data_IF_413831417334
#
_entry.id   IF_413831417334
#
_cell.length_a   1.000
_cell.length_b   1.000
_cell.length_c   1.000
_cell.angle_alpha   90.00
_cell.angle_beta   90.00
_cell.angle_gamma   90.00
#
_symmetry.space_group_name_H-M   'P 1'
#
loop_
_entity.id
_entity.type
_entity.pdbx_description
1 polymer ?
#
# COMPACT_ATOMS: atom_id res chain seq x y z
N UNK A 1 5.22 -7.10 25.41
CA UNK A 1 6.86 -7.52 25.19
C UNK A 1 6.84 -8.51 24.02
N UNK A 2 6.65 -8.13 22.73
CA UNK A 2 7.24 -8.72 21.77
C UNK A 2 7.25 -7.77 20.54
N UNK A 3 8.68 -7.69 19.60
CA UNK A 3 9.19 -6.60 19.06
C UNK A 3 8.58 -6.82 17.50
N UNK A 4 8.53 -5.85 16.95
CA UNK A 4 7.41 -5.18 15.28
C UNK A 4 9.25 -5.05 15.11
N UNK A 5 9.58 -5.97 13.97
CA UNK A 5 10.69 -6.13 12.72
C UNK A 5 9.95 -5.25 11.81
N UNK A 6 10.93 -3.83 11.67
CA UNK A 6 10.84 -2.86 10.51
C UNK A 6 11.33 -3.74 9.30
N UNK A 7 10.73 -4.32 8.24
CA UNK A 7 11.48 -3.93 7.07
C UNK A 7 11.40 -2.42 6.42
N UNK A 8 13.11 -2.34 5.82
CA UNK A 8 13.24 -1.26 5.48
C UNK A 8 13.24 -1.49 4.40
N UNK A 9 12.67 -0.68 3.46
CA UNK A 9 12.66 -0.82 1.79
C UNK A 9 13.41 0.02 1.36
N UNK A 10 14.71 -0.20 0.74
CA UNK A 10 15.55 0.87 0.55
C UNK A 10 15.68 1.21 -0.73
N UNK A 11 15.28 2.86 -0.86
CA UNK A 11 15.43 3.97 -1.85
C UNK A 11 17.23 4.51 -1.83
N UNK A 12 17.67 4.01 -3.01
CA UNK A 12 18.95 4.61 -3.57
C UNK A 12 18.72 5.13 -4.51
N UNK A 13 19.15 7.08 -3.87
CA UNK A 13 19.26 8.51 -4.73
C UNK A 13 20.46 8.93 -5.36
N UNK A 14 20.58 8.57 -6.68
CA UNK A 14 21.78 8.72 -7.12
C UNK A 14 22.57 10.32 -6.73
N UNK A 15 23.23 10.76 -6.34
CA UNK A 15 24.01 12.25 -6.27
C UNK A 15 25.31 12.26 -7.60
N UNK A 16 24.61 13.12 -8.46
CA UNK A 16 26.00 13.39 -8.88
C UNK A 16 27.08 14.23 -8.63
N UNK A 17 28.00 14.07 -8.36
CA UNK A 17 29.11 15.38 -8.17
C UNK A 17 29.84 15.36 -9.64
N UNK A 18 29.94 16.79 -10.38
CA UNK A 18 30.99 17.43 -10.98
C UNK A 18 32.11 17.11 -10.75
N UNK A 19 33.04 17.00 -11.85
CA UNK A 19 34.57 17.29 -12.07
C UNK A 19 35.24 18.28 -12.12
N UNK A 20 36.61 18.97 -11.52
CA UNK A 20 36.74 19.82 -12.02
C UNK A 20 38.17 19.57 -13.00
N UNK A 21 37.67 20.91 -13.78
CA UNK A 21 38.85 21.11 -14.68
C UNK A 21 40.57 21.64 -14.11
N UNK A 22 41.47 20.73 -14.70
CA UNK A 22 41.71 20.66 -16.30
C UNK A 22 43.62 20.97 -16.09
N UNK A 23 44.44 20.96 -17.41
CA UNK A 23 45.92 21.26 -17.54
C UNK A 23 46.80 19.96 -17.26
N UNK A 24 47.72 19.72 -18.20
CA UNK A 24 48.03 20.07 -20.01
C UNK A 24 49.26 19.06 -19.99
N UNK A 25 49.41 19.08 -21.25
CA UNK A 25 50.99 18.56 -22.19
C UNK A 25 51.26 17.25 -21.53
N UNK A 26 51.97 16.36 -22.50
CA UNK A 26 52.49 16.81 -23.56
C UNK A 26 52.93 15.71 -24.81
N UNK A 27 53.60 15.23 -25.85
CA UNK A 27 53.56 14.50 -26.79
C UNK A 27 54.46 13.45 -26.74
N UNK A 28 54.57 12.42 -28.08
CA UNK A 28 55.73 11.49 -28.84
C UNK A 28 55.71 10.14 -27.72
N UNK A 29 55.86 9.01 -28.50
CA UNK A 29 55.81 8.52 -29.99
C UNK A 29 57.30 7.49 -29.83
N UNK A 30 57.41 6.90 -30.92
CA UNK A 30 58.21 5.39 -31.27
C UNK A 30 57.71 3.90 -31.05
N UNK A 31 58.35 3.28 -32.02
CA UNK A 31 58.37 1.47 -32.50
C UNK A 31 59.48 0.91 -31.63
N UNK A 32 59.37 -0.27 -31.59
CA UNK A 32 60.36 -1.01 -32.21
C UNK A 32 59.59 -2.36 -31.95
N UNK A 33 60.38 -3.25 -33.03
CA UNK A 33 59.81 -4.46 -33.52
C UNK A 33 60.48 -5.04 -32.84
N UNK A 34 60.08 -6.55 -32.56
CA UNK A 34 60.00 -7.47 -31.86
C UNK A 34 60.39 -9.16 -32.66
N UNK A 35 61.67 -9.67 -33.32
CA UNK A 35 60.94 -10.33 -34.47
C UNK A 35 60.56 -12.42 -33.84
N UNK A 36 59.89 -12.74 -34.09
CA UNK A 36 59.42 -14.09 -34.30
C UNK A 36 60.98 -15.30 -33.69
N UNK A 37 59.89 -15.86 -33.04
CA UNK A 37 60.48 -17.60 -33.09
C UNK A 37 59.59 -18.82 -32.01
N UNK A 38 59.33 -19.68 -32.74
CA UNK A 38 59.12 -21.18 -32.22
C UNK A 38 58.20 -21.56 -31.57
N UNK A 39 57.29 -22.02 -31.66
CA UNK A 39 56.15 -22.88 -30.31
C UNK A 39 54.63 -23.40 -30.85
N UNK A 40 54.65 -24.11 -32.37
CA UNK A 40 53.70 -24.21 -33.21
C UNK A 40 52.73 -25.25 -32.47
N UNK A 41 53.24 -25.84 -31.52
CA UNK A 41 52.50 -27.35 -30.98
C UNK A 41 51.94 -27.52 -29.69
N UNK A 42 51.81 -26.57 -29.15
CA UNK A 42 51.20 -26.44 -27.38
C UNK A 42 50.08 -25.88 -27.57
N UNK A 43 49.21 -24.86 -28.10
CA UNK A 43 48.66 -23.88 -28.21
C UNK A 43 46.70 -24.51 -28.52
N UNK A 44 46.79 -25.74 -29.16
CA UNK A 44 45.62 -26.23 -29.72
C UNK A 44 44.54 -26.18 -28.40
N UNK A 45 45.74 -27.15 -27.37
CA UNK A 45 44.88 -27.39 -26.44
C UNK A 45 44.37 -26.72 -25.44
N UNK A 46 45.34 -25.41 -25.32
CA UNK A 46 45.11 -24.42 -24.27
C UNK A 46 43.22 -23.79 -24.77
N UNK A 47 43.90 -23.07 -26.04
CA UNK A 47 42.47 -22.86 -26.94
C UNK A 47 41.06 -23.22 -26.89
N UNK A 48 41.29 -24.72 -26.44
CA UNK A 48 40.06 -25.26 -26.77
C UNK A 48 39.37 -25.77 -25.20
N UNK A 49 40.43 -25.93 -24.22
CA UNK A 49 39.95 -26.03 -22.67
C UNK A 49 39.57 -24.65 -22.49
N UNK A 50 40.17 -23.80 -22.92
CA UNK A 50 39.61 -22.15 -22.27
C UNK A 50 37.96 -21.87 -23.08
N UNK A 51 37.85 -22.34 -24.63
CA UNK A 51 36.80 -22.22 -24.81
C UNK A 51 35.48 -22.95 -24.56
N UNK A 52 35.97 -24.15 -23.84
CA UNK A 52 34.98 -25.05 -23.24
C UNK A 52 34.49 -24.30 -22.25
N UNK A 53 35.41 -23.85 -21.21
CA UNK A 53 35.13 -23.28 -20.05
C UNK A 53 34.31 -22.20 -20.53
N UNK A 54 34.35 -20.87 -20.97
CA UNK A 54 33.92 -19.72 -21.31
C UNK A 54 32.69 -20.61 -22.11
N UNK A 55 32.16 -21.47 -22.55
CA UNK A 55 31.01 -22.01 -23.27
C UNK A 55 30.16 -22.61 -21.81
N UNK A 56 30.77 -23.09 -20.94
CA UNK A 56 30.33 -23.78 -19.73
C UNK A 56 30.45 -22.99 -18.99
N UNK A 57 30.72 -21.80 -18.52
CA UNK A 57 30.30 -20.91 -17.76
C UNK A 57 29.46 -20.00 -18.09
N UNK A 58 29.64 -19.41 -19.95
CA UNK A 58 28.17 -18.80 -20.23
C UNK A 58 27.11 -19.71 -20.38
N UNK A 59 26.95 -20.96 -20.22
CA UNK A 59 25.91 -21.65 -20.64
C UNK A 59 25.42 -21.81 -18.88
N UNK A 60 26.37 -21.74 -17.87
CA UNK A 60 26.24 -21.88 -16.45
C UNK A 60 25.48 -20.38 -15.95
N UNK A 61 25.97 -19.53 -16.47
CA UNK A 61 25.52 -18.13 -16.27
C UNK A 61 24.10 -17.64 -16.99
N UNK A 62 23.73 -18.41 -18.12
CA UNK A 62 23.19 -18.44 -18.93
C UNK A 62 21.73 -18.95 -17.81
N UNK A 63 21.94 -20.01 -17.49
CA UNK A 63 21.34 -21.75 -16.93
C UNK A 63 20.96 -20.92 -15.08
N UNK A 64 21.89 -19.98 -14.93
CA UNK A 64 21.90 -19.05 -13.46
C UNK A 64 20.58 -18.05 -13.66
N UNK A 65 20.49 -17.27 -14.95
CA UNK A 65 20.09 -16.32 -15.51
C UNK A 65 18.48 -16.73 -16.39
N UNK A 66 18.25 -18.35 -16.39
CA UNK A 66 16.99 -18.69 -16.89
C UNK A 66 17.00 -18.29 -18.33
N UNK A 67 17.89 -17.39 -19.26
CA UNK A 67 18.18 -17.27 -20.11
C UNK A 67 17.59 -19.15 -21.42
N UNK A 68 18.17 -19.96 -20.57
CA UNK A 68 17.58 -21.00 -22.19
C UNK A 68 16.33 -21.47 -21.53
N UNK A 69 15.57 -21.41 -23.32
CA UNK A 69 14.04 -21.94 -23.07
C UNK A 69 13.58 -23.26 -23.45
N UNK A 70 14.54 -24.09 -22.63
CA UNK A 70 13.98 -25.67 -23.01
C UNK A 70 13.45 -26.55 -22.10
N UNK A 71 13.75 -25.28 -20.79
CA UNK A 71 13.38 -26.90 -19.52
C UNK A 71 11.63 -26.12 -19.13
N UNK A 72 10.98 -27.27 -18.95
CA UNK A 72 9.48 -26.92 -18.68
C UNK A 72 9.33 -26.20 -17.40
N UNK A 73 8.53 -25.18 -17.59
CA UNK A 73 7.76 -24.36 -16.51
C UNK A 73 7.46 -24.92 -15.42
N UNK A 74 7.23 -24.64 -14.44
CA UNK A 74 6.63 -24.59 -13.09
C UNK A 74 5.28 -25.08 -13.24
N UNK A 75 4.45 -26.67 -13.16
CA UNK A 75 3.19 -26.77 -13.56
C UNK A 75 2.09 -26.04 -12.47
N UNK A 76 2.15 -24.12 -12.70
CA UNK A 76 1.93 -23.72 -11.62
C UNK A 76 1.22 -22.40 -12.15
N UNK A 77 0.49 -21.45 -11.85
CA UNK A 77 0.38 -20.20 -12.89
C UNK A 77 1.38 -19.47 -11.87
N UNK A 78 2.37 -18.40 -12.24
CA UNK A 78 3.23 -17.52 -11.50
C UNK A 78 2.07 -16.35 -11.55
N UNK A 79 2.16 -15.77 -10.14
CA UNK A 79 1.34 -14.03 -10.08
C UNK A 79 2.34 -13.08 -10.20
N UNK A 80 1.71 -12.14 -11.12
CA UNK A 80 2.29 -11.46 -11.00
C UNK A 80 1.28 -9.96 -10.66
N UNK A 81 1.84 -8.97 -10.72
CA UNK A 81 1.26 -7.72 -9.85
C UNK A 81 -0.26 -7.50 -10.22
N UNK A 82 -0.19 -7.38 -11.60
CA UNK A 82 -1.96 -6.88 -12.24
C UNK A 82 -2.96 -8.30 -11.80
N UNK A 83 -2.44 -9.41 -11.69
CA UNK A 83 -2.99 -10.77 -11.24
C UNK A 83 -3.69 -10.48 -9.80
N UNK A 84 -2.39 -10.10 -8.64
CA UNK A 84 -2.10 -10.11 -7.15
C UNK A 84 -3.56 -9.02 -7.32
N UNK A 85 -3.49 -7.65 -7.61
CA UNK A 85 -4.42 -6.55 -7.89
C UNK A 85 -5.93 -6.59 -8.48
N UNK A 86 -6.07 -7.99 -8.96
CA UNK A 86 -7.78 -8.59 -9.49
C UNK A 86 -7.72 -9.92 -8.88
N UNK A 87 -7.79 -10.07 -8.25
CA UNK A 87 -7.98 -11.81 -7.54
C UNK A 87 -7.83 -11.93 -6.21
N UNK A 88 -8.98 -12.57 -6.19
CA UNK A 88 -9.32 -12.94 -4.54
C UNK A 88 -9.16 -14.48 -4.25
N UNK A 89 -9.84 -14.69 -3.11
CA UNK A 89 -9.55 -16.13 -2.37
C UNK A 89 -8.34 -16.99 -2.75
N UNK A 90 -7.16 -16.49 -3.13
CA UNK A 90 -5.91 -17.22 -3.24
C UNK A 90 -4.72 -17.65 -1.95
N UNK A 91 -4.28 -18.66 -2.55
CA UNK A 91 -2.72 -19.05 -2.22
C UNK A 91 -1.75 -19.03 -3.19
N UNK A 92 -0.69 -18.25 -2.12
CA UNK A 92 0.35 -18.18 -3.11
C UNK A 92 1.56 -18.75 -2.42
N UNK A 93 1.96 -19.22 -2.84
CA UNK A 93 3.66 -20.96 -2.64
C UNK A 93 4.87 -19.64 -3.04
N UNK A 94 5.70 -19.38 -1.75
CA UNK A 94 6.99 -18.95 -2.05
C UNK A 94 8.21 -19.63 -2.35
N UNK A 95 8.72 -19.87 -3.76
CA UNK A 95 9.77 -20.42 -4.18
C UNK A 95 10.94 -19.81 -4.53
N UNK A 96 12.23 -20.76 -4.05
CA UNK A 96 13.02 -20.06 -4.42
C UNK A 96 14.07 -19.89 -5.19
N UNK A 97 13.31 -20.63 -6.66
CA UNK A 97 13.77 -20.61 -8.24
C UNK A 97 12.51 -20.59 -9.14
N UNK A 98 12.58 -20.08 -10.34
CA UNK A 98 11.78 -21.07 -11.20
C UNK A 98 11.90 -22.56 -11.73
N UNK A 99 13.08 -23.11 -11.48
CA UNK A 99 13.42 -23.89 -12.03
C UNK A 99 12.87 -25.23 -11.60
N UNK A 100 12.09 -25.90 -12.70
CA UNK A 100 11.38 -27.59 -12.12
C UNK A 100 12.09 -28.35 -11.54
N UNK A 101 13.40 -28.73 -11.69
CA UNK A 101 14.37 -29.35 -10.81
C UNK A 101 13.71 -29.37 -9.53
N UNK A 102 14.20 -28.39 -8.99
CA UNK A 102 13.63 -27.54 -7.63
C UNK A 102 12.50 -27.62 -6.76
N UNK A 103 11.46 -27.89 -8.04
CA UNK A 103 9.86 -27.98 -7.85
C UNK A 103 9.18 -28.93 -6.55
N UNK A 104 8.94 -28.91 -5.57
CA UNK A 104 8.64 -29.56 -4.41
C UNK A 104 7.07 -30.27 -5.02
N UNK A 105 6.80 -30.83 -5.68
CA UNK A 105 5.62 -31.67 -6.84
C UNK A 105 5.11 -31.99 -5.42
N UNK A 106 5.43 -33.00 -4.85
CA UNK A 106 4.93 -34.39 -3.72
C UNK A 106 3.91 -33.30 -2.60
N UNK A 107 5.05 -32.02 -2.43
CA UNK A 107 4.21 -31.07 -1.31
C UNK A 107 3.03 -30.00 -1.97
N UNK A 108 3.29 -29.95 -3.32
CA UNK A 108 1.91 -28.89 -3.73
C UNK A 108 0.96 -29.68 -4.43
N UNK A 109 1.11 -31.08 -4.75
CA UNK A 109 -0.09 -31.81 -5.07
C UNK A 109 -0.81 -32.17 -3.76
N UNK A 110 -0.41 -32.35 -2.41
CA UNK A 110 -0.70 -32.44 -1.50
C UNK A 110 -1.78 -31.05 -1.04
N UNK A 111 -0.84 -29.89 -1.22
CA UNK A 111 -1.48 -28.39 -1.50
C UNK A 111 -2.77 -28.50 -1.53
N UNK A 112 -2.46 -28.50 -2.90
CA UNK A 112 -3.76 -28.78 -4.07
C UNK A 112 -5.39 -29.22 -3.42
N UNK A 113 -4.77 -30.66 -2.85
CA UNK A 113 -5.45 -31.51 -2.39
C UNK A 113 -6.38 -31.35 -0.96
N UNK A 114 -5.82 -30.07 -0.40
CA UNK A 114 -6.61 -29.19 0.76
C UNK A 114 -6.97 -28.06 0.84
N UNK A 115 -7.16 -28.08 -0.55
CA UNK A 115 -7.68 -26.26 -0.80
C UNK A 115 -9.03 -25.96 -0.76
N UNK A 116 -9.83 -25.67 -0.19
CA UNK A 116 -11.05 -25.00 -0.41
C UNK A 116 -11.56 -25.39 -1.79
N UNK A 117 -12.89 -25.58 -2.19
CA UNK A 117 -13.30 -25.28 -3.36
C UNK A 117 -13.71 -24.05 -4.17
N UNK A 118 -13.01 -23.73 -4.90
CA UNK A 118 -13.14 -22.10 -5.72
C UNK A 118 -11.50 -21.63 -5.16
N UNK A 119 -10.65 -21.89 -4.71
CA UNK A 119 -9.31 -21.18 -4.01
C UNK A 119 -8.76 -21.60 -4.96
N UNK A 120 -7.95 -20.05 -5.56
CA UNK A 120 -6.82 -20.25 -6.86
C UNK A 120 -5.34 -20.82 -5.85
N UNK A 121 -4.78 -21.58 -6.15
CA UNK A 121 -3.20 -21.73 -6.10
C UNK A 121 -2.23 -21.27 -7.09
N UNK A 122 -1.40 -20.25 -6.48
CA UNK A 122 -0.25 -19.26 -7.26
C UNK A 122 1.49 -20.03 -6.66
N UNK A 123 1.80 -19.52 -7.31
CA UNK A 123 3.45 -19.50 -6.85
C UNK A 123 4.02 -18.20 -7.51
N UNK A 124 5.00 -17.82 -6.49
CA UNK A 124 5.74 -16.44 -6.95
C UNK A 124 7.31 -17.09 -6.33
N UNK A 125 8.51 -16.20 -6.40
CA UNK A 125 9.97 -16.27 -6.89
C UNK A 125 10.00 -15.45 -5.76
N UNK A 126 11.15 -16.05 -4.21
CA UNK A 126 11.92 -14.95 -3.61
C UNK A 126 12.95 -15.29 -3.00
N UNK A 127 14.03 -14.98 -3.46
CA UNK A 127 15.52 -15.59 -3.48
C UNK A 127 15.30 -15.59 -1.67
N UNK A 128 16.66 -17.03 -1.59
CA UNK A 128 16.73 -17.50 0.07
C UNK A 128 15.57 -18.47 0.64
N UNK A 129 14.78 -18.41 -0.37
CA UNK A 129 13.32 -19.86 0.37
C UNK A 129 14.20 -21.17 -0.19
N UNK A 130 13.93 -22.24 1.26
CA UNK A 130 14.14 -23.21 0.79
C UNK A 130 12.97 -23.67 0.10
N UNK A 131 12.52 -24.56 -1.24
CA UNK A 131 12.30 -25.17 -1.82
C UNK A 131 11.61 -26.12 -1.26
N UNK A 132 12.25 -27.12 -0.55
CA UNK A 132 11.61 -28.05 0.26
C UNK A 132 11.01 -28.03 1.49
N UNK A 133 10.73 -26.68 2.09
CA UNK A 133 9.87 -26.28 3.21
C UNK A 133 9.39 -24.60 2.51
N UNK A 134 8.21 -24.75 1.36
CA UNK A 134 8.12 -23.73 0.70
C UNK A 134 7.23 -22.70 1.97
N UNK A 135 7.81 -21.67 1.83
CA UNK A 135 6.31 -20.63 3.07
C UNK A 135 5.20 -20.35 1.78
N UNK A 136 4.11 -20.68 2.75
CA UNK A 136 2.54 -20.05 1.96
C UNK A 136 1.90 -19.01 2.23
N UNK A 137 1.26 -18.25 1.85
CA UNK A 137 0.24 -17.12 1.81
C UNK A 137 -1.04 -17.45 1.36
N UNK A 138 -1.56 -17.13 2.40
CA UNK A 138 -3.18 -17.17 1.98
C UNK A 138 -3.52 -15.39 1.93
N UNK A 139 -4.53 -15.66 0.94
CA UNK A 139 -5.09 -14.30 0.80
C UNK A 139 -6.47 -14.11 0.70
N UNK A 140 -7.44 -13.77 1.55
CA UNK A 140 -9.06 -13.07 1.00
C UNK A 140 -9.48 -11.72 1.81
N UNK A 141 -10.00 -10.85 1.13
CA UNK A 141 -10.01 -9.80 1.44
C UNK A 141 -8.71 -9.38 1.31
N UNK A 142 -8.69 -8.19 2.47
CA UNK A 142 -7.28 -7.47 2.90
C UNK A 142 -6.58 -7.84 3.94
N UNK A 143 -6.75 -9.46 4.30
CA UNK A 143 -6.91 -10.32 4.73
C UNK A 143 -5.30 -11.19 4.60
N UNK A 144 -4.65 -11.23 5.17
CA UNK A 144 -3.63 -12.37 4.70
C UNK A 144 -2.77 -13.24 5.78
N UNK A 145 -2.49 -14.37 5.67
CA UNK A 145 -2.28 -15.47 7.10
C UNK A 145 -0.61 -16.21 6.16
N UNK A 146 0.26 -16.23 6.97
CA UNK A 146 1.65 -16.65 6.63
C UNK A 146 2.32 -17.88 7.31
N UNK A 147 2.47 -18.43 6.44
CA UNK A 147 2.90 -20.10 7.22
C UNK A 147 4.39 -19.84 6.54
N UNK A 148 5.43 -19.69 7.80
CA UNK A 148 6.88 -19.23 7.07
C UNK A 148 7.72 -20.42 6.38
N UNK A 149 7.66 -22.16 6.96
CA UNK A 149 7.91 -23.03 6.53
C UNK A 149 6.74 -24.16 6.59
N UNK A 150 6.46 -24.68 5.66
CA UNK A 150 5.49 -25.87 5.94
C UNK A 150 5.79 -26.98 4.99
N UNK A 151 5.74 -28.26 6.42
CA UNK A 151 6.42 -29.77 5.51
C UNK A 151 5.06 -29.96 5.67
N UNK A 152 4.55 -29.98 4.57
CA UNK A 152 2.68 -30.55 3.80
C UNK A 152 3.00 -32.13 3.88
N UNK A 153 4.04 -32.64 4.10
CA UNK A 153 4.18 -34.51 4.21
C UNK A 153 3.89 -34.60 5.21
N UNK A 154 4.21 -34.04 6.35
CA UNK A 154 3.86 -34.14 8.12
C UNK A 154 2.16 -34.26 7.75
N UNK A 155 1.45 -35.25 8.32
CA UNK A 155 0.21 -35.66 8.31
C UNK A 155 -1.05 -34.30 9.34
N UNK A 156 -0.11 -34.22 9.95
CA UNK A 156 -0.47 -33.53 11.64
C UNK A 156 -0.11 -32.01 11.07
N UNK A 157 0.65 -31.82 10.70
CA UNK A 157 0.85 -29.95 9.87
C UNK A 157 -0.24 -29.77 8.66
N UNK A 158 -0.21 -30.56 8.15
CA UNK A 158 -1.09 -30.97 6.93
C UNK A 158 -2.93 -30.66 7.20
N UNK A 159 -3.29 -31.55 8.16
CA UNK A 159 -4.56 -31.28 8.87
C UNK A 159 -5.06 -30.15 9.22
N UNK A 160 -4.03 -29.73 10.54
CA UNK A 160 -4.00 -28.71 11.16
C UNK A 160 -4.13 -26.98 9.92
N UNK A 161 -3.32 -27.01 9.03
CA UNK A 161 -3.41 -25.92 7.77
C UNK A 161 -4.49 -26.19 7.14
N UNK A 162 -5.22 -27.20 6.63
CA UNK A 162 -6.57 -27.85 6.23
C UNK A 162 -7.52 -26.81 6.58
N UNK A 163 -7.65 -26.91 7.90
CA UNK A 163 -8.41 -26.59 9.29
C UNK A 163 -8.48 -25.34 9.12
N UNK A 164 -7.61 -24.85 9.57
CA UNK A 164 -6.97 -23.27 9.58
C UNK A 164 -7.40 -22.65 7.95
N UNK A 165 -7.30 -23.47 7.27
CA UNK A 165 -7.82 -22.43 5.66
C UNK A 165 -9.02 -22.72 5.25
N UNK A 166 -9.50 -23.54 6.41
CA UNK A 166 -11.28 -23.95 6.05
C UNK A 166 -12.22 -22.72 7.08
N UNK A 167 -11.45 -22.40 7.96
CA UNK A 167 -11.58 -21.29 8.62
C UNK A 167 -11.47 -19.91 7.66
N UNK A 168 -10.24 -19.55 8.19
CA UNK A 168 -9.64 -18.42 6.91
C UNK A 168 -10.34 -17.86 6.11
N UNK A 169 -10.46 -18.71 4.80
CA UNK A 169 -11.38 -18.67 3.63
C UNK A 169 -12.91 -18.65 4.18
N UNK A 170 -13.70 -18.80 5.29
CA UNK A 170 -15.04 -18.22 5.55
C UNK A 170 -14.88 -17.02 5.18
N UNK A 171 -16.42 -16.28 4.57
CA UNK A 171 -16.21 -14.86 4.10
C UNK A 171 -16.57 -13.88 5.41
N UNK A 172 -15.92 -13.15 5.96
CA UNK A 172 -15.64 -11.90 6.94
C UNK A 172 -16.81 -10.96 6.57
N UNK A 173 -17.66 -10.41 6.99
CA UNK A 173 -18.50 -9.27 7.61
C UNK A 173 -18.30 -8.50 8.95
N UNK A 174 -18.60 -7.15 8.26
CA UNK A 174 -18.98 -6.32 10.15
C UNK A 174 -20.04 -6.25 9.91
N UNK A 175 -20.69 -6.34 11.66
CA UNK A 175 -22.02 -6.20 11.74
C UNK A 175 -22.50 -4.93 11.31
N UNK A 176 -23.55 -5.43 10.48
CA UNK A 176 -24.53 -4.16 9.76
C UNK A 176 -25.20 -3.28 11.30
N UNK A 177 -25.45 -3.82 12.12
CA UNK A 177 -26.25 -2.88 13.29
C UNK A 177 -25.82 -2.53 14.14
N UNK A 178 -24.37 -2.50 14.13
CA UNK A 178 -23.25 -1.48 15.01
C UNK A 178 -22.98 -0.42 13.94
N UNK A 179 -23.04 -0.65 13.13
CA UNK A 179 -22.88 0.69 11.79
C UNK A 179 -24.07 2.02 11.95
N UNK A 180 -23.53 2.86 12.51
CA UNK A 180 -24.03 4.46 12.84
C UNK A 180 -24.24 4.64 11.54
N UNK A 181 -25.45 5.25 10.85
CA UNK A 181 -26.02 5.42 9.53
C UNK A 181 -26.65 7.01 9.79
N UNK A 182 -25.61 8.12 8.89
CA UNK A 182 -26.23 9.18 9.07
C UNK A 182 -27.06 9.80 7.75
N UNK A 183 -27.89 10.36 7.80
CA UNK A 183 -28.72 10.89 6.51
C UNK A 183 -28.02 11.73 5.16
N UNK A 184 -26.78 12.51 5.52
CA UNK A 184 -25.77 13.44 5.23
C UNK A 184 -24.63 12.83 4.48
N UNK A 185 -24.76 11.51 5.23
CA UNK A 185 -22.98 10.71 4.27
C UNK A 185 -24.01 9.42 3.49
N UNK A 186 -22.82 9.21 2.58
CA UNK A 186 -23.30 7.91 1.94
C UNK A 186 -23.46 6.57 2.79
N UNK A 187 -24.47 6.06 2.31
CA UNK A 187 -25.27 4.72 3.54
C UNK A 187 -23.64 3.74 3.40
N UNK A 188 -23.38 3.11 4.69
CA UNK A 188 -22.56 2.21 4.83
C UNK A 188 -23.66 0.58 4.05
N UNK A 189 -22.59 -0.26 3.80
CA UNK A 189 -22.87 -1.69 3.58
C UNK A 189 -22.10 -2.28 3.97
N UNK A 190 -22.16 -3.55 4.05
CA UNK A 190 -21.11 -4.58 4.63
C UNK A 190 -21.66 -5.80 3.59
N UNK A 191 -20.20 -7.03 4.11
CA UNK A 191 -20.58 -8.27 2.91
C UNK A 191 -22.10 -8.87 2.63
N UNK A 192 -22.59 -8.80 4.30
CA UNK A 192 -24.21 -9.11 4.14
C UNK A 192 -25.02 -8.55 3.40
N UNK A 193 -24.83 -7.23 3.46
CA UNK A 193 -26.18 -6.31 3.03
C UNK A 193 -25.22 -5.90 1.35
N UNK A 194 -24.85 -6.37 0.77
CA UNK A 194 -23.97 -5.68 -0.25
C UNK A 194 -25.41 -6.40 -1.41
N UNK A 195 -25.41 -7.69 -1.36
CA UNK A 195 -26.58 -7.85 -2.47
C UNK A 195 -27.99 -6.95 -2.76
N UNK A 196 -28.67 -6.87 -1.58
CA UNK A 196 -29.91 -6.51 -1.63
C UNK A 196 -29.66 -4.58 -1.39
N UNK A 197 -28.66 -4.09 -1.23
CA UNK A 197 -28.45 -2.59 -1.01
C UNK A 197 -27.52 -2.04 -2.04
N UNK A 198 -26.79 -2.96 -3.00
CA UNK A 198 -26.31 -2.15 -3.89
C UNK A 198 -26.57 -2.92 -5.41
N UNK A 199 -26.03 -4.37 -5.79
CA UNK A 199 -26.38 -5.04 -6.55
C UNK A 199 -28.09 -5.32 -6.96
N UNK A 200 -28.99 -5.65 -5.97
CA UNK A 200 -30.55 -5.51 -6.37
C UNK A 200 -31.10 -3.92 -6.26
N UNK A 201 -30.54 -3.08 -5.71
CA UNK A 201 -31.22 -1.76 -5.46
C UNK A 201 -30.77 -0.54 -6.77
N UNK A 202 -29.56 -1.03 -7.41
CA UNK A 202 -29.35 -0.45 -8.80
C UNK A 202 -30.01 -0.96 -9.93
N UNK A 203 -30.01 0.34 -10.41
CA UNK A 203 -30.83 0.19 -11.91
C UNK A 203 -30.32 1.43 -12.79
N UNK A 204 -30.69 0.91 -14.40
CA UNK A 204 -29.90 2.04 -15.00
C UNK A 204 -30.59 3.61 -15.15
N UNK A 205 -31.47 3.64 -13.95
CA UNK A 205 -32.23 4.78 -13.71
C UNK A 205 -31.49 5.53 -12.41
N UNK A 206 -31.40 4.75 -11.69
CA UNK A 206 -31.38 4.93 -9.96
C UNK A 206 -29.84 4.35 -9.67
N UNK A 207 -28.93 4.54 -10.66
CA UNK A 207 -26.99 3.63 -10.34
C UNK A 207 -26.91 4.10 -9.01
N UNK A 208 -25.84 3.03 -8.30
CA UNK A 208 -25.07 3.25 -7.09
C UNK A 208 -23.77 3.31 -7.25
N UNK A 209 -22.88 4.20 -7.00
CA UNK A 209 -21.15 4.37 -6.70
C UNK A 209 -21.17 4.20 -5.54
N UNK A 210 -20.64 3.06 -5.86
CA UNK A 210 -20.05 2.02 -4.11
C UNK A 210 -18.75 2.46 -4.37
N UNK A 211 -18.34 3.20 -3.01
CA UNK A 211 -17.21 3.51 -2.55
C UNK A 211 -16.14 2.45 -1.87
N UNK A 212 -15.42 1.75 -2.46
CA UNK A 212 -14.35 0.79 -1.55
C UNK A 212 -13.38 1.53 -0.57
N UNK A 213 -13.47 1.47 0.35
CA UNK A 213 -12.41 2.03 1.38
C UNK A 213 -12.02 1.17 2.87
N UNK A 214 -10.57 1.83 3.16
CA UNK A 214 -9.96 1.52 4.04
C UNK A 214 -9.63 2.47 5.28
N UNK A 215 -10.02 2.19 6.53
CA UNK A 215 -9.52 3.21 7.63
C UNK A 215 -8.17 4.01 7.90
N UNK A 216 -7.72 2.62 7.01
CA UNK A 216 -6.12 3.27 7.12
C UNK A 216 -5.30 3.83 5.94
N UNK A 217 -6.11 4.23 5.08
CA UNK A 217 -5.49 4.79 3.90
C UNK A 217 -5.75 6.02 3.87
N UNK A 218 -5.01 6.76 3.53
CA UNK A 218 -4.49 7.96 3.63
C UNK A 218 -5.36 8.95 2.62
N UNK A 219 -5.66 8.45 1.33
CA UNK A 219 -6.50 8.80 0.08
C UNK A 219 -8.12 8.79 0.80
N UNK A 220 -8.20 7.82 1.17
CA UNK A 220 -9.79 7.54 1.96
C UNK A 220 -9.74 8.75 2.42
N UNK A 221 -9.30 8.56 3.75
CA UNK A 221 -9.24 9.76 4.47
C UNK A 221 -9.04 11.23 4.03
N UNK A 222 -8.54 11.68 3.02
CA UNK A 222 -8.36 12.91 2.36
C UNK A 222 -9.50 13.31 1.42
N UNK A 223 -10.62 12.13 1.22
CA UNK A 223 -11.72 12.16 0.13
C UNK A 223 -12.75 12.03 0.86
N UNK A 224 -12.73 11.54 2.01
CA UNK A 224 -13.89 11.09 3.09
C UNK A 224 -15.26 12.45 3.31
N UNK A 225 -15.04 13.21 3.66
CA UNK A 225 -15.74 14.20 3.80
C UNK A 225 -15.90 15.37 2.25
N UNK A 226 -15.19 15.32 1.14
CA UNK A 226 -15.64 15.62 -0.19
C UNK A 226 -16.53 14.78 -0.82
N UNK A 227 -16.41 13.24 -0.56
CA UNK A 227 -17.63 12.50 -0.89
C UNK A 227 -19.17 12.76 0.17
N UNK A 228 -18.90 13.15 1.29
CA UNK A 228 -19.71 13.54 2.07
C UNK A 228 -20.99 14.77 1.51
N UNK A 229 -19.95 15.75 1.33
CA UNK A 229 -20.40 17.18 0.27
C UNK A 229 -21.24 16.52 -0.86
N UNK A 230 -20.66 15.72 -1.37
CA UNK A 230 -21.06 14.74 -2.82
C UNK A 230 -22.78 14.35 -2.60
N UNK A 231 -22.25 13.63 -1.74
CA UNK A 231 -23.40 12.99 -1.07
C UNK A 231 -24.95 13.67 -0.66
N UNK A 232 -24.60 14.70 0.41
CA UNK A 232 -25.29 15.73 0.59
C UNK A 232 -26.22 16.82 -0.84
N UNK A 233 -25.06 17.20 -1.49
CA UNK A 233 -25.82 17.89 -2.64
C UNK A 233 -27.00 17.51 -3.68
N UNK A 234 -26.03 15.59 -4.03
CA UNK A 234 -27.00 14.34 -4.67
C UNK A 234 -28.54 14.77 -3.90
N UNK A 235 -28.65 14.64 -2.77
CA UNK A 235 -29.56 14.84 -2.15
C UNK A 235 -30.46 16.03 -2.01
N UNK A 236 -29.80 16.90 -1.90
CA UNK A 236 -30.82 18.17 -2.12
C UNK A 236 -31.61 18.57 -3.57
N UNK A 237 -30.53 18.14 -4.19
CA UNK A 237 -30.99 17.97 -6.09
C UNK A 237 -31.62 17.03 -6.06
N UNK A 238 -32.00 16.08 -5.50
CA UNK A 238 -33.14 15.29 -5.59
C UNK A 238 -32.29 14.17 -7.07
N UNK A 239 -31.00 13.91 -6.98
CA UNK A 239 -30.76 12.98 -8.28
C UNK A 239 -31.26 11.53 -7.64
N UNK A 240 -31.31 10.65 -8.88
CA UNK A 240 -31.25 9.28 -8.46
C UNK A 240 -30.45 8.30 -8.15
N UNK A 241 -29.11 9.23 -8.35
CA UNK A 241 -27.74 8.76 -8.47
C UNK A 241 -27.37 8.55 -6.64
N UNK A 242 -26.99 7.46 -6.27
CA UNK A 242 -26.68 7.64 -5.00
C UNK A 242 -25.37 6.82 -4.76
N UNK A 243 -24.95 7.19 -3.71
CA UNK A 243 -23.66 6.66 -3.02
C UNK A 243 -23.44 6.26 -2.19
N UNK A 244 -22.79 4.86 -2.35
CA UNK A 244 -22.63 3.57 -1.00
C UNK A 244 -21.64 3.95 -0.33
N UNK A 245 -21.07 3.22 0.65
CA UNK A 245 -19.79 2.71 0.92
C UNK A 245 -19.43 1.24 1.76
N UNK A 246 -18.41 1.07 1.00
CA UNK A 246 -18.07 -0.75 1.25
C UNK A 246 -16.58 -0.56 2.69
N UNK A 247 -15.95 -0.97 3.41
CA UNK A 247 -15.13 -0.76 4.20
C UNK A 247 -14.30 -2.37 3.58
N UNK A 248 -13.43 -2.14 3.08
CA UNK A 248 -13.21 -3.56 2.71
C UNK A 248 -11.94 -4.11 3.28
N UNK A 249 -11.61 -3.53 4.46
CA UNK A 249 -10.52 -3.41 5.84
C UNK A 249 -11.55 -4.36 6.94
N UNK A 250 -13.11 -4.42 7.25
CA UNK A 250 -13.65 -4.97 7.77
C UNK A 250 -14.40 -6.26 7.15
N UNK A 251 -15.01 -5.89 5.97
CA UNK A 251 -15.10 -7.26 5.11
C UNK A 251 -14.28 -7.56 3.77
N UNK A 252 -14.52 -9.04 3.75
CA UNK A 252 -14.05 -9.43 2.62
C UNK A 252 -14.78 -9.25 1.32
N UNK A 253 -14.66 -9.58 -0.02
CA UNK A 253 -15.17 -8.71 -1.45
C UNK A 253 -16.42 -9.97 -1.17
N UNK A 254 -17.66 -9.48 -1.49
CA UNK A 254 -18.81 -10.04 -1.45
C UNK A 254 -18.82 -10.13 -3.21
N UNK A 255 -19.76 -11.34 -3.47
CA UNK A 255 -19.88 -11.51 -5.11
C UNK A 255 -20.66 -10.54 -5.93
N UNK A 256 -19.96 -10.30 -6.86
CA UNK A 256 -20.14 -8.83 -8.21
C UNK A 256 -19.59 -7.91 -7.45
N UNK A 257 -18.76 -7.73 -6.61
CA UNK A 257 -17.82 -6.33 -6.49
C UNK A 257 -16.70 -7.09 -7.04
N UNK A 258 -15.83 -6.20 -7.64
CA UNK A 258 -14.79 -6.11 -8.28
C UNK A 258 -14.02 -6.21 -6.72
N UNK A 259 -12.70 -7.47 -7.21
CA UNK A 259 -11.61 -6.69 -6.54
C UNK A 259 -10.10 -5.82 -6.81
N UNK A 260 -10.35 -5.35 -5.22
CA UNK A 260 -9.38 -4.16 -5.55
C UNK A 260 -7.99 -4.31 -4.40
N UNK A 261 -7.08 -4.02 -4.24
CA UNK A 261 -5.75 -3.46 -3.47
C UNK A 261 -5.90 -2.12 -3.38
N UNK A 262 -6.11 -1.31 -3.36
CA UNK A 262 -5.95 0.35 -4.37
C UNK A 262 -6.97 0.75 -3.79
N UNK A 263 -7.36 2.17 -2.41
CA UNK A 263 -8.27 2.55 -2.01
C UNK A 263 -8.26 4.15 -1.95
N UNK A 264 -8.81 4.84 -2.49
CA UNK A 264 -10.43 4.69 -2.41
C UNK A 264 -10.82 4.08 -3.81
N UNK A 265 -11.01 3.60 -4.81
CA UNK A 265 -11.94 2.79 -5.91
C UNK A 265 -13.33 2.77 -5.74
N UNK A 266 -14.02 3.61 -7.11
CA UNK A 266 -15.51 3.72 -7.24
C UNK A 266 -15.42 2.62 -8.03
N UNK A 267 -16.91 2.19 -7.97
CA UNK A 267 -17.78 1.41 -8.80
C UNK A 267 -18.96 1.59 -8.59
N UNK A 268 -19.44 1.76 -10.20
CA UNK A 268 -20.94 1.67 -10.60
C UNK A 268 -21.52 0.71 -10.75
N UNK A 269 -22.61 0.59 -10.36
CA UNK A 269 -24.04 -0.36 -10.45
C UNK A 269 -25.05 0.19 -10.71
N UNK A 270 -25.54 -0.51 -12.01
CA UNK A 270 -26.64 0.18 -13.02
C UNK A 270 -27.70 -0.98 -12.95
N UNK A 271 -27.54 -1.86 -12.17
CA UNK A 271 -28.86 -3.26 -12.22
C UNK A 271 -28.21 -4.38 -12.94
N UNK A 272 -26.57 -3.94 -13.44
CA UNK A 272 -25.39 -5.48 -13.75
C UNK A 272 -25.35 -6.23 -12.64
N UNK A 273 -25.24 -7.74 -12.81
CA UNK A 273 -24.82 -8.39 -11.42
C UNK A 273 -23.25 -7.68 -11.02
N UNK A 274 -22.38 -7.21 -12.08
CA UNK A 274 -21.20 -7.33 -11.46
C UNK A 274 -20.90 -5.58 -12.21
N UNK A 275 -20.47 -4.73 -10.94
CA UNK A 275 -20.20 -3.32 -10.95
C UNK A 275 -18.83 -3.09 -11.95
N UNK A 276 -19.30 -1.56 -12.53
CA UNK A 276 -18.11 -1.46 -13.33
C UNK A 276 -17.18 -0.36 -12.51
N UNK A 277 -15.98 -0.58 -12.37
CA UNK A 277 -14.89 -0.01 -11.81
C UNK A 277 -14.40 1.28 -12.74
N UNK A 278 -14.19 2.28 -11.69
CA UNK A 278 -13.64 3.61 -12.25
C UNK A 278 -12.40 3.14 -12.06
N UNK A 279 -11.19 3.78 -13.18
CA UNK A 279 -9.65 3.69 -13.03
C UNK A 279 -9.23 5.30 -12.60
N UNK A 280 -10.12 5.66 -12.28
CA UNK A 280 -9.80 7.52 -11.87
C UNK A 280 -9.48 7.41 -10.25
N UNK A 281 -8.87 8.46 -9.86
CA UNK A 281 -8.86 8.74 -8.22
C UNK A 281 -8.48 10.29 -8.03
N UNK A 282 -8.38 11.32 -9.17
CA UNK A 282 -8.12 12.81 -8.96
C UNK A 282 -9.82 12.75 -8.72
N UNK A 283 -10.26 13.95 -7.66
CA UNK A 283 -11.18 14.62 -7.32
C UNK A 283 -11.92 15.43 -8.65
N UNK A 284 -11.27 15.85 -9.11
CA UNK A 284 -11.95 16.46 -10.79
C UNK A 284 -12.45 14.92 -11.70
N UNK A 285 -11.56 14.06 -11.47
CA UNK A 285 -11.95 12.74 -12.55
C UNK A 285 -13.16 12.46 -11.88
N UNK A 286 -13.48 12.43 -10.59
CA UNK A 286 -14.77 11.61 -9.98
C UNK A 286 -15.75 12.75 -9.98
N UNK A 287 -15.13 14.38 -10.15
CA UNK A 287 -16.79 15.04 -10.37
C UNK A 287 -16.84 14.97 -12.21
N UNK A 288 -16.09 14.71 -13.29
CA UNK A 288 -16.51 14.64 -14.46
C UNK A 288 -17.62 13.39 -14.89
N UNK A 289 -17.06 12.44 -13.87
CA UNK A 289 -17.78 11.01 -14.31
C UNK A 289 -19.21 11.35 -12.98
N UNK A 290 -19.25 11.92 -12.27
CA UNK A 290 -20.55 11.90 -11.48
C UNK A 290 -21.47 12.93 -11.98
N UNK A 291 -20.97 14.04 -12.75
CA UNK A 291 -21.72 14.71 -13.51
C UNK A 291 -22.41 14.42 -14.88
N UNK A 292 -21.38 13.51 -15.56
CA UNK A 292 -21.93 12.71 -16.88
C UNK A 292 -23.24 11.86 -16.20
N UNK A 293 -22.73 10.84 -14.83
CA UNK A 293 -23.57 9.68 -14.69
C UNK A 293 -24.97 10.18 -14.14
N UNK A 294 -25.02 11.89 -13.57
CA UNK A 294 -25.75 12.27 -12.59
C UNK A 294 -26.66 13.14 -13.74
N UNK A 295 -26.54 13.55 -14.88
CA UNK A 295 -26.79 14.39 -15.72
C UNK A 295 -27.25 15.90 -14.84
N UNK A 296 -25.85 16.37 -14.43
CA UNK A 296 -25.97 17.65 -13.56
C UNK A 296 -26.34 18.45 -14.47
N UNK A 297 -26.67 19.81 -13.83
CA UNK A 297 -26.92 21.05 -14.31
C UNK A 297 -25.71 21.85 -14.42
N UNK A 298 -25.03 22.77 -14.91
CA UNK A 298 -24.10 23.66 -14.85
C UNK A 298 -23.50 24.26 -12.91
N UNK A 299 -25.00 24.03 -12.70
CA UNK A 299 -24.90 24.84 -11.39
C UNK A 299 -24.44 23.98 -10.38
N UNK A 300 -24.36 22.61 -10.68
CA UNK A 300 -24.59 21.79 -9.66
C UNK A 300 -22.97 21.12 -10.19
N UNK A 301 -22.69 21.49 -11.35
CA UNK A 301 -21.28 20.80 -11.58
C UNK A 301 -20.20 21.98 -11.09
N UNK A 302 -19.76 23.33 -11.19
CA UNK A 302 -19.50 23.90 -10.53
C UNK A 302 -19.20 24.21 -9.43
N UNK A 303 -20.24 23.94 -8.52
CA UNK A 303 -20.27 23.21 -7.10
C UNK A 303 -19.33 22.43 -7.03
N UNK A 304 -19.58 21.51 -7.44
CA UNK A 304 -18.62 19.97 -7.42
C UNK A 304 -17.48 20.41 -7.51
N UNK A 305 -16.73 21.16 -8.96
CA UNK A 305 -15.82 21.47 -9.34
C UNK A 305 -14.92 22.07 -7.95
N UNK A 306 -15.78 23.18 -7.75
CA UNK A 306 -14.73 24.03 -6.38
C UNK A 306 -14.95 23.09 -5.30
N UNK A 307 -15.72 21.76 -4.98
CA UNK A 307 -15.09 21.03 -4.03
C UNK A 307 -13.84 20.29 -4.56
N UNK A 308 -13.76 19.87 -5.21
CA UNK A 308 -12.45 19.49 -5.97
C UNK A 308 -11.41 19.93 -5.58
N UNK A 309 -10.90 21.77 -5.93
CA UNK A 309 -10.20 22.48 -5.32
C UNK A 309 -9.89 22.38 -3.86
N UNK A 310 -10.81 22.61 -2.87
CA UNK A 310 -10.70 22.51 -1.75
C UNK A 310 -10.28 21.32 -0.55
N UNK A 311 -10.04 19.92 -1.62
CA UNK A 311 -9.69 19.06 -0.86
C UNK A 311 -8.06 19.30 -0.69
N UNK A 312 -7.49 20.08 -1.96
CA UNK A 312 -6.07 20.39 -1.76
C UNK A 312 -5.87 21.19 -0.67
N UNK A 313 -7.39 21.97 -0.12
CA UNK A 313 -6.90 22.61 0.55
C UNK A 313 -6.98 22.25 2.00
N UNK A 314 -7.91 21.76 1.88
CA UNK A 314 -7.92 20.41 3.22
C UNK A 314 -6.60 19.52 3.15
N UNK A 315 -5.84 19.25 2.42
CA UNK A 315 -4.39 18.95 2.72
C UNK A 315 -3.64 19.24 3.48
N UNK A 316 -3.29 20.43 2.98
CA UNK A 316 -2.53 21.63 3.71
C UNK A 316 -3.00 22.22 4.35
N UNK A 317 -4.26 22.61 5.13
CA UNK A 317 -4.30 22.58 6.45
C UNK A 317 -4.77 21.28 7.62
N UNK A 318 -4.79 19.89 7.03
CA UNK A 318 -4.39 19.29 7.94
C UNK A 318 -3.05 18.74 8.13
N UNK A 319 -2.07 18.80 6.71
CA UNK A 319 -0.31 18.72 7.20
C UNK A 319 -0.21 19.85 8.17
N UNK A 320 -0.89 21.69 8.19
CA UNK A 320 0.31 22.35 9.48
C UNK A 320 -0.83 22.04 10.35
N UNK A 321 -2.29 21.19 10.61
CA UNK A 321 -2.34 21.06 12.06
C UNK A 321 -1.38 20.13 13.08
N UNK A 322 -1.40 18.80 11.94
CA UNK A 322 -0.54 18.27 11.92
C UNK A 322 1.11 18.23 12.43
N UNK A 323 1.36 19.27 12.03
CA UNK A 323 2.91 20.08 12.09
C UNK A 323 2.75 20.55 13.44
N UNK A 324 1.80 21.06 13.84
CA UNK A 324 1.82 22.00 15.12
C UNK A 324 1.71 21.45 16.11
N UNK A 325 0.46 19.71 16.41
CA UNK A 325 0.64 19.00 17.46
C UNK A 325 1.95 18.71 17.60
N UNK A 326 2.91 18.29 16.50
CA UNK A 326 4.18 17.59 16.70
C UNK A 326 5.13 18.31 17.45
N UNK A 327 5.04 19.61 16.94
CA UNK A 327 5.93 20.69 17.63
C UNK A 327 5.25 21.17 19.00
N UNK A 328 4.42 21.19 19.40
CA UNK A 328 3.70 20.98 20.89
C UNK A 328 4.00 20.31 21.30
N UNK A 329 3.88 18.97 20.65
CA UNK A 329 4.56 17.38 21.71
C UNK A 329 6.15 17.25 22.12
N UNK A 330 6.36 17.67 20.24
CA UNK A 330 8.08 17.58 20.76
C UNK A 330 8.78 18.61 21.56
N UNK A 331 8.23 19.74 21.68
CA UNK A 331 8.54 20.46 23.42
C UNK A 331 8.14 19.56 24.73
N UNK A 332 7.43 19.59 24.63
CA UNK A 332 6.42 18.79 26.02
C UNK A 332 7.64 17.29 26.26
N UNK A 333 8.19 16.84 25.69
CA UNK A 333 9.11 15.31 25.73
C UNK A 333 10.01 15.97 25.61
N UNK A 334 10.19 17.02 25.29
CA UNK A 334 12.30 17.81 25.59
C UNK A 334 12.15 18.40 26.97
N UNK A 335 11.26 18.61 27.28
CA UNK A 335 11.09 19.55 28.74
C UNK A 335 11.35 18.67 29.80
N UNK A 336 10.62 17.57 29.61
CA UNK A 336 9.77 16.16 30.62
C UNK A 336 11.33 15.79 30.43
N UNK A 337 11.81 15.00 29.77
CA UNK A 337 12.94 14.32 29.69
C UNK A 337 13.89 14.75 29.21
N UNK A 338 14.61 15.63 28.75
CA UNK A 338 15.64 16.46 28.64
C UNK A 338 17.04 16.02 27.81
N UNK A 339 15.86 14.92 26.67
CA UNK A 339 16.54 14.38 25.80
C UNK A 339 16.46 14.89 24.46
N UNK A 340 17.20 14.85 23.37
CA UNK A 340 17.05 15.35 22.40
C UNK A 340 15.72 13.90 21.51
N UNK A 341 14.51 15.32 20.73
CA UNK A 341 13.14 14.35 20.64
C UNK A 341 13.71 13.98 19.15
N UNK A 342 13.63 13.01 18.58
CA UNK A 342 13.00 12.41 16.90
C UNK A 342 11.61 13.16 16.76
N UNK A 343 12.05 14.35 15.98
CA UNK A 343 10.65 14.91 15.54
C UNK A 343 10.25 13.86 14.36
N UNK A 344 10.99 13.39 13.73
CA UNK A 344 10.13 12.84 12.49
C UNK A 344 8.85 11.34 12.96
N UNK A 345 9.64 10.79 14.10
CA UNK A 345 9.07 10.12 15.07
C UNK A 345 7.80 10.54 15.88
N UNK A 346 7.69 12.18 16.11
CA UNK A 346 6.39 12.68 16.50
C UNK A 346 5.55 12.93 15.63
N UNK A 347 6.07 13.50 14.59
CA UNK A 347 4.91 13.58 13.62
C UNK A 347 4.33 12.77 12.83
N UNK A 348 4.88 11.91 12.74
CA UNK A 348 4.20 10.53 11.89
C UNK A 348 3.41 9.68 12.94
N UNK A 349 3.12 10.08 14.00
CA UNK A 349 2.66 9.93 15.13
C UNK A 349 0.93 10.97 15.45
N UNK A 350 1.53 12.12 15.28
CA UNK A 350 0.86 12.78 15.14
C UNK A 350 -0.08 12.55 14.47
N UNK A 351 0.66 12.62 12.58
CA UNK A 351 -0.48 12.50 11.86
C UNK A 351 -1.40 11.12 12.02
N UNK A 352 -1.06 9.83 12.39
CA UNK A 352 -1.47 8.65 12.85
C UNK A 352 -2.82 8.81 13.54
N UNK A 353 -2.51 9.72 14.33
CA UNK A 353 -3.40 9.69 15.71
C UNK A 353 -4.95 10.64 14.91
N UNK A 354 -4.48 11.75 14.36
CA UNK A 354 -5.44 13.14 13.87
C UNK A 354 -6.15 12.51 12.64
N UNK A 355 -5.70 11.76 11.98
CA UNK A 355 -6.09 10.61 10.99
C UNK A 355 -7.60 9.79 11.52
N UNK A 356 -6.80 8.92 12.41
CA UNK A 356 -7.83 8.22 13.00
C UNK A 356 -9.00 8.83 13.82
N UNK A 357 -8.76 10.08 14.16
CA UNK A 357 -9.45 10.96 15.12
C UNK A 357 -10.88 11.63 14.09
N UNK A 358 -10.43 11.80 12.71
CA UNK A 358 -11.08 12.64 11.67
C UNK A 358 -11.67 11.28 10.51
N UNK A 359 -11.40 10.13 10.67
CA UNK A 359 -12.37 9.38 9.91
C UNK A 359 -12.90 8.72 10.87
N UNK A 360 -13.34 8.99 12.03
CA UNK A 360 -14.36 8.67 12.93
C UNK A 360 -15.59 9.68 13.25
N UNK A 361 -15.28 10.80 12.13
CA UNK A 361 -16.32 12.49 11.86
C UNK A 361 -16.74 11.95 10.70
N UNK A 362 -18.08 13.02 10.53
CA UNK A 362 -19.21 12.38 9.63
C UNK A 362 -19.42 14.15 8.83
N UNK A 363 -18.61 14.66 9.46
CA UNK A 363 -18.82 16.15 8.59
C UNK A 363 -18.25 15.83 6.84
N UNK A 364 -19.20 17.05 6.13
CA UNK A 364 -18.60 17.46 5.04
C UNK A 364 -18.19 18.28 4.92
N UNK A 365 -16.97 18.65 3.62
CA UNK A 365 -15.79 19.19 3.32
C UNK A 365 -15.63 20.45 3.90
N UNK A 366 -17.21 21.40 3.59
CA UNK A 366 -17.16 22.92 4.23
C UNK A 366 -16.95 22.79 5.76
N UNK A 367 -18.01 21.77 6.12
CA UNK A 367 -17.49 21.57 7.76
C UNK A 367 -16.51 21.25 8.82
N UNK A 368 -15.94 20.47 7.95
CA UNK A 368 -14.30 19.72 7.98
C UNK A 368 -13.57 20.98 7.84
N UNK A 369 -13.40 22.07 6.27
CA UNK A 369 -12.71 23.03 6.79
C UNK A 369 -12.56 23.57 7.78
N UNK A 370 -13.78 24.22 8.51
CA UNK A 370 -14.40 25.42 9.16
C UNK A 370 -13.49 24.61 10.02
N UNK A 371 -14.12 23.12 10.86
CA UNK A 371 -13.23 22.69 11.69
C UNK A 371 -11.82 22.83 12.12
N UNK A 372 -11.41 22.75 10.90
CA UNK A 372 -9.76 22.24 10.95
C UNK A 372 -9.14 23.50 11.37
N UNK A 373 -9.66 24.93 10.93
CA UNK A 373 -9.10 26.39 10.58
C UNK A 373 -8.89 26.70 12.39
N UNK A 374 -10.61 26.03 13.26
CA UNK A 374 -10.53 26.15 14.52
C UNK A 374 -9.58 24.94 15.23
N UNK A 375 -9.13 24.06 14.96
CA UNK A 375 -8.36 22.98 15.71
C UNK A 375 -6.67 23.95 15.71
N UNK A 376 -6.63 24.33 13.97
CA UNK A 376 -5.42 24.70 13.73
C UNK A 376 -4.91 26.07 15.06
N UNK A 377 -5.36 27.25 15.01
CA UNK A 377 -6.09 28.08 15.90
C UNK A 377 -5.37 27.61 17.40
N UNK A 378 -6.23 26.52 17.46
CA UNK A 378 -6.16 25.99 19.12
C UNK A 378 -4.72 25.58 19.27
N UNK A 379 -4.30 24.74 18.31
CA UNK A 379 -2.70 24.27 18.38
C UNK A 379 -2.00 25.06 17.77
N UNK A 380 -1.74 26.44 17.53
CA UNK A 380 -0.84 27.41 17.97
C UNK A 380 -0.82 27.82 18.94
N UNK A 381 -1.97 28.01 19.56
CA UNK A 381 -1.87 28.50 21.13
C UNK A 381 -1.37 27.78 22.06
N UNK A 382 -1.50 26.64 21.64
CA UNK A 382 -0.83 25.32 22.86
C UNK A 382 0.60 25.19 22.52
N UNK A 383 0.80 25.36 21.11
CA UNK A 383 2.74 25.54 21.03
C UNK A 383 3.29 26.49 21.18
N UNK A 384 2.38 27.76 21.58
CA UNK A 384 2.85 29.10 22.17
C UNK A 384 3.63 28.73 23.24
N UNK A 385 2.11 28.21 24.44
CA UNK A 385 2.06 28.06 25.29
C UNK A 385 3.42 27.23 26.20
N UNK A 386 3.09 25.89 25.57
CA UNK A 386 4.53 24.99 25.16
C UNK A 386 6.19 25.66 25.28
N UNK A 387 6.25 26.18 23.81
CA UNK A 387 7.07 27.52 23.70
C UNK A 387 7.91 28.09 25.36
N UNK A 388 6.81 28.67 26.15
CA UNK A 388 6.38 29.64 26.92
C UNK A 388 7.02 29.03 28.22
N UNK A 389 6.18 27.70 28.50
CA UNK A 389 7.03 26.96 29.44
C UNK A 389 8.48 26.72 29.28
N UNK A 390 8.83 25.83 28.20
CA UNK A 390 10.22 25.61 27.88
C UNK A 390 11.18 27.04 27.93
N UNK A 391 10.82 27.74 27.61
CA UNK A 391 11.70 28.97 28.17
C UNK A 391 11.81 29.43 29.38
N UNK A 392 11.03 29.32 30.14
CA UNK A 392 10.98 29.38 31.78
C UNK A 392 11.73 28.27 32.35
N UNK A 393 11.52 27.18 32.11
CA UNK A 393 12.74 26.27 32.39
C UNK A 393 13.82 26.25 31.94
N UNK A 394 14.42 26.72 31.03
CA UNK A 394 15.38 26.97 30.55
C UNK A 394 16.36 28.63 31.35
N UNK A 395 15.35 29.13 31.30
CA UNK A 395 15.66 30.44 32.51
C UNK A 395 16.02 29.93 33.84
N UNK A 396 15.53 29.16 34.57
CA UNK A 396 15.34 28.83 35.50
C UNK A 396 16.46 27.86 35.54
N UNK A 397 16.69 26.66 34.89
CA UNK A 397 18.42 26.15 34.77
C UNK A 397 19.85 26.85 35.14
N UNK A 398 19.34 27.53 33.84
CA UNK A 398 20.54 28.59 33.83
C UNK A 398 20.75 29.17 35.39
N UNK A 399 19.68 29.90 35.63
CA UNK A 399 20.35 30.72 36.97
C UNK A 399 20.60 29.94 37.83
N UNK A 400 20.27 28.19 38.28
CA UNK A 400 20.47 27.53 39.07
C UNK A 400 22.07 27.36 39.02
N UNK A 401 22.39 26.74 37.94
CA UNK A 401 23.84 26.66 37.25
C UNK A 401 24.79 27.61 37.21
N UNK A 402 24.54 28.77 37.31
CA UNK A 402 25.27 30.38 37.89
C UNK A 402 25.08 30.41 39.36
N UNK A 403 24.22 30.07 40.06
CA UNK A 403 24.73 29.87 41.23
C UNK A 403 25.20 28.86 41.74
N UNK A 404 25.77 27.47 41.16
CA UNK A 404 26.62 27.03 41.53
C UNK A 404 27.84 26.92 41.09
N UNK A 405 28.18 27.86 39.70
CA UNK A 405 29.51 28.53 39.76
C UNK A 405 30.36 29.16 40.56
N UNK A 406 29.04 30.05 41.14
CA UNK A 406 29.27 31.39 41.95
C UNK A 406 29.93 30.91 43.35
N UNK A 407 29.27 29.56 44.08
CA UNK A 407 30.19 29.34 44.88
C UNK A 407 31.21 28.11 44.61
#
# INVERSE_FOLDING_TARGET
>A
MFGCSRLQLGSRIARMASPPSGIGSHWRGFSSEGKIRRGFRRIYGVAYVSSVAFAAAGLYHAYREDIIPYLPPVPLEQIDEKKFEGADDMVVVLLGTRRMSAYPRRQMERLKGILPEGIQLYYTVKEGVDNKKPPVMLYKGMRKHYYASTYLLDKSQCDDMKAEMEEFFKPQSQDYDNIQQYPNIPEYVTYDTFQEKVVKAATPKAPIVLQLYEESCFLCFLMRPFINSINRHLGEIKSNVRIKRLNIERNDFPKGCCVTRATPTFVVYDGQPNGTRWSEFKPQEFVNKMVELAKLDSKSQKYMEKLSEDVSRRFMMFGNWARLIAQAQAIQESVLTRRPVDREAVYSRAIQMLMEADMDQHDDLEQNLERLKGEINSAEKDCLSMAMIQAQEIIKANKQQQAKTAK
#
